data_IF_145384673877
#
_entry.id   IF_145384673877
#
_cell.length_a   1.000
_cell.length_b   1.000
_cell.length_c   1.000
_cell.angle_alpha   90.00
_cell.angle_beta   90.00
_cell.angle_gamma   90.00
#
_symmetry.space_group_name_H-M   'P 1'
#
loop_
_entity.id
_entity.type
_entity.pdbx_description
1 polymer ?
#
# COMPACT_ATOMS: atom_id res chain seq x y z
N UNK A 1 21.88 3.43 0.60
CA UNK A 1 22.38 5.05 0.35
C UNK A 1 22.95 5.47 -0.53
N UNK A 2 22.65 5.61 -2.00
CA UNK A 2 23.44 6.23 -3.13
C UNK A 2 24.59 6.24 -3.08
N UNK A 3 25.46 7.08 -2.60
CA UNK A 3 26.67 7.46 -2.18
C UNK A 3 27.79 6.23 -1.60
N UNK A 4 27.44 5.63 -0.47
CA UNK A 4 27.86 4.54 0.52
C UNK A 4 27.53 3.14 -0.05
N UNK A 5 26.64 2.86 -1.09
CA UNK A 5 26.09 1.76 -1.36
C UNK A 5 25.44 1.08 0.03
N UNK A 6 25.25 1.51 0.97
CA UNK A 6 24.72 0.47 2.03
C UNK A 6 23.05 1.03 2.31
N UNK A 7 22.78 -0.59 2.99
CA UNK A 7 21.39 -0.37 3.20
C UNK A 7 21.03 -0.09 4.91
N UNK A 8 20.02 0.90 5.53
CA UNK A 8 19.85 0.90 6.70
C UNK A 8 18.19 0.48 6.75
N UNK A 9 17.71 0.10 7.64
CA UNK A 9 16.26 0.08 8.52
C UNK A 9 16.37 1.02 9.12
N UNK A 10 15.13 1.67 8.57
CA UNK A 10 14.76 2.95 8.81
C UNK A 10 13.24 2.24 9.74
N UNK A 11 13.32 1.45 10.24
CA UNK A 11 12.12 0.47 11.61
C UNK A 11 10.95 0.17 10.15
N UNK A 12 9.44 -0.12 10.74
CA UNK A 12 8.49 -1.05 10.60
C UNK A 12 7.56 -0.21 10.34
N UNK A 13 7.11 -0.77 9.27
CA UNK A 13 5.55 -0.25 9.01
C UNK A 13 4.36 -0.05 10.20
N UNK A 14 3.73 0.69 10.95
CA UNK A 14 2.53 0.60 11.42
C UNK A 14 1.76 -0.34 11.26
N UNK A 15 1.31 -0.96 12.66
CA UNK A 15 0.61 -1.94 12.51
C UNK A 15 -1.10 -1.50 12.20
N UNK A 16 -1.59 -2.59 11.97
CA UNK A 16 -3.36 -2.22 11.46
C UNK A 16 -3.94 -2.38 12.55
N UNK A 17 -4.87 -1.93 12.87
CA UNK A 17 -5.57 -1.65 13.85
C UNK A 17 -5.80 -3.06 14.75
N UNK A 18 -5.68 -3.30 16.31
CA UNK A 18 -5.87 -4.94 16.63
C UNK A 18 -4.40 -5.42 16.62
N UNK A 19 -3.32 -4.34 16.42
CA UNK A 19 -1.91 -4.81 16.54
C UNK A 19 -1.30 -5.96 15.55
N UNK A 20 -2.44 -6.30 13.88
CA UNK A 20 -2.06 -7.39 13.51
C UNK A 20 -1.00 -6.46 12.39
N UNK A 21 -0.28 -7.53 11.87
CA UNK A 21 1.27 -6.60 11.09
C UNK A 21 0.84 -6.21 9.58
N UNK A 22 1.14 -5.12 9.29
CA UNK A 22 1.16 -4.44 7.88
C UNK A 22 2.42 -5.51 6.69
N UNK A 23 2.28 -5.72 5.62
CA UNK A 23 3.12 -5.63 4.53
C UNK A 23 2.64 -4.32 3.29
N UNK A 24 3.51 -4.44 2.46
CA UNK A 24 3.30 -3.59 1.39
C UNK A 24 3.41 -4.40 0.23
N UNK A 25 3.87 -5.98 0.70
CA UNK A 25 4.14 -6.46 -0.90
C UNK A 25 2.87 -6.36 -1.94
N UNK A 26 3.24 -6.33 -3.00
CA UNK A 26 2.53 -5.70 -4.07
C UNK A 26 1.73 -4.13 -3.89
N UNK A 27 2.00 -3.53 -2.98
CA UNK A 27 1.80 -2.24 -2.91
C UNK A 27 2.47 -1.13 -3.70
N UNK A 28 2.30 -0.03 -3.67
CA UNK A 28 2.85 0.87 -4.37
C UNK A 28 3.58 2.09 -3.74
N UNK A 29 4.51 3.25 -3.96
CA UNK A 29 4.76 4.10 -3.73
C UNK A 29 5.47 5.09 -4.68
N UNK A 30 4.84 6.86 -3.88
CA UNK A 30 5.97 7.50 -4.53
C UNK A 30 5.96 8.87 -3.89
N UNK A 31 7.25 9.66 -3.92
CA UNK A 31 7.59 10.67 -3.02
C UNK A 31 6.41 11.60 -3.54
N UNK A 32 6.36 12.74 -2.42
CA UNK A 32 5.23 13.68 -2.02
C UNK A 32 6.23 14.39 -1.64
N UNK A 33 5.85 15.99 -2.50
CA UNK A 33 7.20 17.13 -1.98
C UNK A 33 9.09 16.67 -1.84
N UNK A 34 9.24 17.51 -0.87
CA UNK A 34 10.77 16.90 -0.55
C UNK A 34 11.34 16.24 0.72
N UNK A 35 10.18 15.33 1.50
CA UNK A 35 10.34 15.01 3.10
C UNK A 35 8.96 13.97 2.84
N UNK A 36 8.25 13.61 1.46
CA UNK A 36 7.13 12.33 2.35
C UNK A 36 7.36 12.08 1.07
N UNK A 37 7.11 10.33 1.36
CA UNK A 37 6.67 9.13 0.86
C UNK A 37 5.46 8.63 1.15
N UNK A 38 4.50 8.45 -0.04
CA UNK A 38 2.70 8.03 0.28
C UNK A 38 3.23 6.66 -0.30
N UNK A 39 2.44 5.55 0.32
CA UNK A 39 2.39 4.39 0.19
C UNK A 39 0.82 3.69 0.14
N UNK A 40 0.50 3.36 -0.59
CA UNK A 40 -0.93 2.50 -0.81
C UNK A 40 -1.22 0.80 -1.35
N UNK A 41 -1.76 0.51 -1.11
CA UNK A 41 -1.93 -1.07 -1.34
C UNK A 41 -1.18 -2.33 -1.05
N UNK A 42 -1.46 -3.47 -1.74
CA UNK A 42 -1.25 -4.23 -1.16
C UNK A 42 -2.08 -5.41 -0.58
N UNK A 43 -0.86 -6.71 -0.48
CA UNK A 43 -1.71 -7.80 0.06
C UNK A 43 -1.82 -7.58 1.52
N UNK A 44 -2.98 -8.44 2.42
CA UNK A 44 -3.45 -8.75 3.29
C UNK A 44 -1.84 -9.77 4.15
N UNK A 45 -1.19 -8.84 5.39
CA UNK A 45 -0.16 -9.77 5.71
C UNK A 45 -0.79 -11.33 5.88
N UNK A 46 -1.33 -11.34 6.60
CA UNK A 46 -2.01 -12.46 7.35
C UNK A 46 -2.97 -13.25 6.47
N UNK A 47 -3.48 -12.83 5.17
CA UNK A 47 -3.50 -13.59 4.50
C UNK A 47 -3.31 -14.20 3.33
N UNK A 48 -2.09 -13.22 2.90
CA UNK A 48 -0.54 -13.88 2.07
C UNK A 48 0.05 -15.03 2.61
N UNK A 49 0.34 -15.17 4.32
CA UNK A 49 0.85 -15.75 5.08
C UNK A 49 0.56 -17.17 4.95
N UNK A 50 -1.01 -16.46 5.34
CA UNK A 50 -1.27 -18.31 5.57
C UNK A 50 -1.43 -18.84 4.26
N UNK A 51 -2.00 -18.16 3.11
CA UNK A 51 -1.70 -18.76 1.56
C UNK A 51 -0.13 -19.56 0.88
N UNK A 52 0.60 -18.69 1.59
CA UNK A 52 2.12 -19.20 1.65
C UNK A 52 2.20 -20.78 2.79
N UNK A 53 1.75 -20.61 3.99
CA UNK A 53 2.01 -21.52 4.73
C UNK A 53 1.31 -23.28 4.67
N UNK A 54 -0.63 -22.81 3.85
CA UNK A 54 -1.05 -23.62 4.47
C UNK A 54 -1.89 -23.74 2.46
N UNK A 55 -1.10 -23.97 1.64
CA UNK A 55 -1.82 -24.01 0.20
C UNK A 55 -3.16 -24.37 0.18
N UNK A 56 -4.13 -23.94 0.11
CA UNK A 56 -5.51 -24.14 -0.70
C UNK A 56 -6.02 -24.20 -1.97
N UNK A 57 -6.61 -25.38 -2.56
CA UNK A 57 -6.73 -25.66 -4.18
C UNK A 57 -7.46 -24.56 -4.51
N UNK A 58 -8.65 -24.52 -3.72
CA UNK A 58 -9.58 -23.15 -4.32
C UNK A 58 -9.01 -21.70 -3.67
N UNK A 59 -7.84 -21.76 -3.24
CA UNK A 59 -7.38 -19.96 -3.41
C UNK A 59 -7.71 -19.33 -4.51
N UNK A 60 -8.13 -19.12 -5.30
CA UNK A 60 -8.19 -17.82 -6.45
C UNK A 60 -9.49 -18.21 -6.10
N UNK A 61 -10.38 -18.76 -6.19
CA UNK A 61 -11.89 -18.96 -6.44
C UNK A 61 -12.78 -18.09 -5.24
N UNK A 62 -12.05 -17.56 -4.49
CA UNK A 62 -12.27 -16.40 -3.24
C UNK A 62 -12.81 -15.06 -4.06
N UNK A 63 -13.97 -14.95 -3.35
CA UNK A 63 -14.44 -13.24 -3.96
C UNK A 63 -13.09 -11.87 -3.43
N UNK A 64 -12.95 -11.32 -3.99
CA UNK A 64 -12.26 -9.57 -3.98
C UNK A 64 -11.87 -9.39 -2.47
N UNK A 65 -12.82 -9.04 -1.48
CA UNK A 65 -12.64 -8.56 -0.15
C UNK A 65 -12.92 -9.97 0.84
N UNK A 66 -12.48 -10.97 0.22
CA UNK A 66 -11.67 -12.06 1.11
C UNK A 66 -10.42 -11.86 1.31
N UNK A 67 -9.98 -11.33 0.63
CA UNK A 67 -8.18 -11.19 0.16
C UNK A 67 -7.89 -10.25 1.00
N UNK A 68 -8.47 -9.27 1.39
CA UNK A 68 -8.98 -7.93 2.60
C UNK A 68 -7.28 -7.07 1.92
N UNK A 69 -7.22 -7.12 0.91
CA UNK A 69 -6.23 -5.88 0.16
C UNK A 69 -6.16 -4.66 1.32
N UNK A 70 -5.39 -4.18 0.97
CA UNK A 70 -4.84 -2.97 2.25
C UNK A 70 -5.44 -1.72 1.10
N UNK A 71 -6.18 -1.07 2.38
CA UNK A 71 -7.45 0.20 2.01
C UNK A 71 -6.51 1.65 2.63
N UNK A 72 -5.55 1.26 3.34
CA UNK A 72 -4.63 2.49 3.69
C UNK A 72 -3.87 3.49 2.44
N UNK A 73 -3.86 4.77 2.97
CA UNK A 73 -2.76 5.73 2.19
C UNK A 73 -2.21 6.01 3.50
N UNK A 74 -0.44 5.66 3.47
CA UNK A 74 0.27 5.89 4.29
C UNK A 74 1.17 6.90 4.02
N UNK A 75 1.65 8.27 5.11
CA UNK A 75 3.08 8.85 4.46
C UNK A 75 3.81 8.53 5.50
N UNK A 76 4.99 8.64 5.02
CA UNK A 76 6.41 8.41 5.88
C UNK A 76 7.23 9.72 5.63
N UNK A 77 7.55 10.37 6.83
CA UNK A 77 8.28 11.75 6.82
C UNK A 77 9.55 11.28 6.94
N UNK A 78 10.67 12.01 5.83
CA UNK A 78 11.96 11.13 5.92
C UNK A 78 13.22 12.22 6.72
N UNK A 79 12.22 12.92 7.42
CA UNK A 79 12.98 14.01 8.40
C UNK A 79 12.84 13.62 9.61
N UNK A 80 11.52 13.30 9.79
CA UNK A 80 10.93 13.08 11.71
C UNK A 80 10.90 11.37 11.31
N UNK A 81 10.88 10.41 10.41
CA UNK A 81 10.92 9.02 10.30
C UNK A 81 9.81 8.71 10.78
N UNK A 82 8.49 9.35 11.21
CA UNK A 82 7.20 9.13 11.22
C UNK A 82 6.38 8.72 10.34
N UNK A 83 5.63 7.63 10.76
CA UNK A 83 4.37 7.61 9.70
C UNK A 83 3.37 8.12 10.25
N UNK A 84 2.27 8.41 8.77
CA UNK A 84 0.80 9.06 9.06
C UNK A 84 0.12 8.02 8.47
N UNK A 85 -1.02 7.90 9.18
CA UNK A 85 -1.94 7.45 8.40
C UNK A 85 -3.31 8.52 7.68
N UNK A 86 -3.18 8.82 6.66
CA UNK A 86 -4.14 9.55 6.38
C UNK A 86 -6.07 9.50 5.93
N UNK A 87 -5.79 7.98 6.12
CA UNK A 87 -7.07 7.01 5.65
C UNK A 87 -6.97 5.91 5.45
N UNK A 88 -8.51 5.53 4.84
CA UNK A 88 -8.79 4.40 4.06
C UNK A 88 -9.52 4.40 3.29
N UNK A 89 -9.56 3.90 1.63
CA UNK A 89 -10.22 4.01 0.73
C UNK A 89 -10.03 2.63 0.26
N UNK A 90 -11.42 2.32 -0.07
CA UNK A 90 -11.61 1.00 -0.79
C UNK A 90 -10.90 0.70 -2.23
N UNK A 91 -11.13 2.02 -2.65
CA UNK A 91 -10.25 2.15 -4.07
C UNK A 91 -8.67 1.95 -4.61
N UNK A 92 -8.07 1.79 -3.00
CA UNK A 92 -6.75 1.70 -3.01
C UNK A 92 -6.53 -0.06 -2.44
N UNK A 93 -7.57 -0.35 -2.21
CA UNK A 93 -7.48 -2.67 -2.38
C UNK A 93 -6.87 -3.17 -3.73
N UNK A 94 -5.77 -2.60 -3.93
CA UNK A 94 -5.43 -3.00 -4.66
C UNK A 94 -3.65 -3.95 -4.96
N UNK A 95 -3.25 -5.13 -5.45
CA UNK A 95 -1.92 -4.95 -5.94
C UNK A 95 -1.19 -4.49 -7.07
N UNK A 96 -0.22 -4.11 -7.33
CA UNK A 96 0.63 -4.45 -8.70
C UNK A 96 -0.47 -2.94 -9.22
N UNK A 97 -0.41 -2.32 -8.47
CA UNK A 97 -1.39 -0.86 -9.25
C UNK A 97 0.22 0.24 -10.06
N UNK A 98 -0.12 0.85 -10.78
CA UNK A 98 0.52 2.04 -10.46
C UNK A 98 0.08 3.31 -9.84
N UNK A 99 1.19 4.01 -9.50
CA UNK A 99 1.00 5.10 -8.92
C UNK A 99 1.59 6.42 -9.42
N UNK A 100 0.97 7.59 -9.55
CA UNK A 100 1.45 8.76 -10.15
C UNK A 100 0.85 10.81 -9.09
N UNK A 101 1.83 10.97 -9.04
CA UNK A 101 1.49 12.29 -8.83
C UNK A 101 1.69 13.85 -9.21
N UNK A 102 0.63 14.60 -8.93
CA UNK A 102 0.53 16.13 -9.86
C UNK A 102 0.58 16.87 -8.49
N UNK A 103 1.09 17.54 -8.03
CA UNK A 103 1.09 18.63 -6.83
C UNK A 103 0.52 17.64 -5.62
N UNK A 104 -0.67 18.06 -5.17
CA UNK A 104 -1.48 17.72 -4.06
C UNK A 104 -2.34 16.26 -4.56
N UNK A 105 -2.10 15.85 -6.18
CA UNK A 105 -3.49 14.80 -6.44
C UNK A 105 -2.66 13.85 -6.23
N UNK A 106 -3.03 12.50 -6.10
CA UNK A 106 -2.24 11.12 -6.17
C UNK A 106 -3.37 10.57 -7.11
N UNK A 107 -2.67 9.73 -7.85
CA UNK A 107 -3.14 8.82 -9.02
C UNK A 107 -3.15 7.51 -9.20
N UNK A 108 -4.10 6.88 -8.71
CA UNK A 108 -3.70 4.87 -8.73
C UNK A 108 -4.23 4.65 -9.67
N UNK A 109 -3.69 4.03 -10.69
CA UNK A 109 -3.47 3.18 -12.02
C UNK A 109 -4.03 1.46 -12.02
N UNK A 110 -4.89 1.33 -12.93
CA UNK A 110 -4.94 0.00 -12.48
C UNK A 110 -4.70 -1.14 -10.98
N UNK A 111 -4.03 -2.35 -11.54
CA UNK A 111 -4.14 -3.21 -10.63
C UNK A 111 -4.58 -4.58 -10.77
N UNK A 112 -4.32 -5.43 -9.44
CA UNK A 112 -5.24 -6.49 -9.06
C UNK A 112 -5.88 -6.41 -7.98
N UNK A 113 -7.48 -6.46 -8.12
CA UNK A 113 -8.34 -6.12 -7.12
C UNK A 113 -8.59 -7.90 -6.38
N UNK A 114 -8.36 -8.89 -7.07
CA UNK A 114 -7.50 -10.09 -6.10
C UNK A 114 -6.37 -11.06 -7.33
N UNK A 115 -5.78 -12.32 -6.98
CA UNK A 115 -4.74 -12.76 -7.56
C UNK A 115 -5.17 -12.89 -9.19
N UNK A 116 -4.87 -12.72 -10.33
CA UNK A 116 -5.68 -12.70 -11.15
C UNK A 116 -6.08 -12.10 -12.00
N UNK A 117 -7.16 -10.99 -11.00
CA UNK A 117 -8.46 -10.33 -11.31
C UNK A 117 -7.88 -8.67 -11.51
N UNK A 118 -7.61 -8.22 -12.33
CA UNK A 118 -7.23 -6.60 -13.19
C UNK A 118 -8.30 -5.87 -13.12
N UNK A 119 -8.17 -4.95 -12.73
CA UNK A 119 -9.04 -3.13 -12.86
C UNK A 119 -8.41 -2.20 -14.00
N UNK A 120 -9.08 -1.97 -14.87
CA UNK A 120 -8.59 -0.64 -15.56
C UNK A 120 -8.98 0.59 -14.90
N UNK A 121 -9.35 0.75 -13.65
CA UNK A 121 -9.86 1.88 -13.19
C UNK A 121 -8.50 2.53 -13.00
N UNK A 122 -8.59 4.51 -12.89
CA UNK A 122 -7.91 5.24 -12.52
C UNK A 122 -8.87 5.96 -11.27
N UNK A 123 -8.36 6.07 -10.12
CA UNK A 123 -8.70 7.01 -9.12
C UNK A 123 -7.61 8.27 -8.97
N UNK A 124 -8.30 8.85 -8.36
CA UNK A 124 -7.40 10.16 -7.64
C UNK A 124 -7.90 10.85 -6.95
N UNK A 125 -6.67 10.89 -5.59
CA UNK A 125 -6.91 11.50 -4.88
C UNK A 125 -6.43 12.88 -4.28
N UNK A 126 -7.25 13.55 -3.61
CA UNK A 126 -6.39 14.63 -3.22
C UNK A 126 -6.32 15.27 -1.87
N UNK A 127 -5.04 15.15 -1.52
CA UNK A 127 -4.11 15.89 -0.54
C UNK A 127 -4.46 17.12 0.15
N UNK A 128 -5.12 17.11 1.05
CA UNK A 128 -5.85 18.36 1.31
C UNK A 128 -4.86 18.22 2.62
N UNK A 129 -3.70 19.45 2.55
CA UNK A 129 -2.95 20.26 3.47
C UNK A 129 -4.17 20.55 4.66
N UNK A 130 -4.27 19.95 5.97
CA UNK A 130 -4.90 20.77 7.09
C UNK A 130 -4.09 21.81 7.74
N UNK A 131 -4.26 23.24 7.93
CA UNK A 131 -3.64 23.67 8.46
C UNK A 131 -2.64 23.56 9.87
#
# INVERSE_FOLDING_TARGET
HPKTKQWRNEGFLPSLAGGSHRTVTGGCAIASGDSSILLVGGVNYDRFRDALNHPEPDYLLHPADWYKFNTSLLQYNTFTKHWTHLGNYEELARAGAGIANNANTVIIIGGELKPGIRTPEVNAFKLTCHP
#
